data_IF_922176452219
#
_entry.id   IF_922176452219
#
_cell.length_a   1.000
_cell.length_b   1.000
_cell.length_c   1.000
_cell.angle_alpha   90.00
_cell.angle_beta   90.00
_cell.angle_gamma   90.00
#
_symmetry.space_group_name_H-M   'P 1'
#
loop_
_entity.id
_entity.type
_entity.pdbx_description
1 polymer ?
#
# COMPACT_ATOMS: atom_id res chain seq x y z
N UNK A 1 -27.72 38.83 34.75
CA UNK A 1 -26.17 39.59 34.29
C UNK A 1 -25.23 38.68 33.23
N UNK A 2 -25.03 39.73 32.32
CA UNK A 2 -23.53 38.83 31.50
C UNK A 2 -24.36 37.43 30.54
N UNK A 3 -24.69 38.02 29.49
CA UNK A 3 -24.07 38.20 27.75
C UNK A 3 -23.11 36.58 27.26
N UNK A 4 -23.25 36.23 26.48
CA UNK A 4 -22.69 35.96 25.47
C UNK A 4 -23.59 35.45 23.87
N UNK A 5 -24.50 36.42 23.37
CA UNK A 5 -23.73 36.68 22.16
C UNK A 5 -23.54 35.86 20.75
N UNK A 6 -24.81 35.90 20.37
CA UNK A 6 -25.26 35.02 19.09
C UNK A 6 -23.87 34.69 17.77
N UNK A 7 -24.28 33.59 17.49
CA UNK A 7 -23.86 33.38 16.04
C UNK A 7 -25.26 33.61 15.28
N UNK A 8 -24.41 34.59 14.21
CA UNK A 8 -25.18 34.89 12.67
C UNK A 8 -24.33 34.26 11.73
N UNK A 9 -24.54 33.22 11.08
CA UNK A 9 -24.02 32.67 9.85
C UNK A 9 -24.50 33.62 8.90
N UNK A 10 -23.20 33.99 8.49
CA UNK A 10 -23.55 34.96 6.57
C UNK A 10 -23.59 34.04 6.35
N UNK A 11 -24.96 33.64 5.56
CA UNK A 11 -25.17 33.51 3.91
C UNK A 11 -24.38 34.28 3.20
N UNK A 12 -23.44 33.76 2.44
CA UNK A 12 -22.52 34.20 1.32
C UNK A 12 -23.38 33.43 -0.24
N UNK A 13 -24.53 33.57 -0.73
CA UNK A 13 -24.64 33.71 -1.87
C UNK A 13 -24.54 34.40 -2.60
N UNK A 14 -23.57 34.15 -3.77
CA UNK A 14 -23.07 35.19 -4.70
C UNK A 14 -21.98 34.71 -5.18
N UNK A 15 -21.99 34.37 -7.02
CA UNK A 15 -22.90 34.17 -7.68
C UNK A 15 -22.98 33.24 -8.84
N UNK A 16 -23.57 32.42 -9.51
CA UNK A 16 -23.48 32.29 -10.86
C UNK A 16 -22.99 32.82 -11.67
N UNK A 17 -21.96 32.39 -12.20
CA UNK A 17 -21.28 32.70 -13.55
C UNK A 17 -20.85 31.95 -14.17
N UNK A 18 -21.42 30.78 -14.76
CA UNK A 18 -21.97 31.08 -16.60
C UNK A 18 -20.76 30.16 -17.62
N UNK A 19 -19.46 30.25 -17.01
CA UNK A 19 -19.00 29.36 -18.40
C UNK A 19 -18.09 28.78 -17.96
N UNK A 20 -18.01 27.68 -18.38
CA UNK A 20 -17.52 26.46 -18.56
C UNK A 20 -16.03 26.44 -19.43
N UNK A 21 -14.99 25.94 -18.90
CA UNK A 21 -14.22 25.53 -19.32
C UNK A 21 -14.13 24.27 -20.42
N UNK A 22 -13.38 24.49 -21.90
CA UNK A 22 -13.37 23.22 -22.88
C UNK A 22 -12.32 22.56 -22.50
N UNK A 23 -10.66 23.29 -22.80
CA UNK A 23 -9.50 23.07 -22.90
C UNK A 23 -8.31 24.32 -22.73
N UNK A 24 -6.89 23.56 -22.55
CA UNK A 24 -6.01 24.73 -22.82
C UNK A 24 -5.33 24.43 -24.01
N UNK A 25 -4.91 25.87 -24.89
CA UNK A 25 -4.04 25.51 -26.25
C UNK A 25 -3.06 25.84 -26.02
N UNK A 26 -1.86 25.58 -26.11
CA UNK A 26 -0.82 25.99 -26.07
C UNK A 26 -0.14 26.51 -27.77
N UNK A 27 0.22 27.43 -27.58
CA UNK A 27 0.64 28.11 -28.66
C UNK A 27 2.55 28.52 -29.25
N UNK A 28 2.96 28.42 -27.50
CA UNK A 28 4.44 28.98 -27.52
C UNK A 28 4.56 28.07 -26.12
N UNK A 29 6.30 27.67 -26.67
CA UNK A 29 6.90 27.33 -25.07
C UNK A 29 8.19 28.79 -24.63
N UNK A 30 8.31 29.29 -23.65
CA UNK A 30 8.99 29.89 -23.56
C UNK A 30 10.27 29.75 -23.07
N UNK A 31 10.02 28.71 -22.39
CA UNK A 31 12.06 28.26 -21.98
C UNK A 31 12.08 26.94 -22.89
N UNK A 32 13.84 27.66 -23.62
CA UNK A 32 14.11 26.77 -24.50
C UNK A 32 14.72 25.32 -24.28
N UNK A 33 14.64 25.17 -22.73
CA UNK A 33 15.31 23.65 -21.57
C UNK A 33 14.17 23.08 -21.41
N UNK A 34 12.82 23.60 -21.28
CA UNK A 34 11.76 22.47 -21.25
C UNK A 34 11.16 22.22 -22.87
N UNK A 35 11.04 21.13 -22.87
CA UNK A 35 10.61 20.02 -24.01
C UNK A 35 9.26 19.54 -23.50
N UNK A 36 8.08 20.76 -23.76
CA UNK A 36 6.31 20.30 -23.21
C UNK A 36 6.29 20.01 -25.45
N UNK A 37 5.27 18.71 -24.94
CA UNK A 37 4.81 18.98 -26.48
C UNK A 37 3.79 20.04 -26.50
N UNK A 38 3.54 20.17 -27.61
CA UNK A 38 2.65 21.70 -28.13
C UNK A 38 1.21 20.78 -27.96
N UNK A 39 0.44 19.96 -27.08
CA UNK A 39 -0.47 19.32 -27.21
C UNK A 39 -1.39 20.33 -26.35
N UNK A 40 -2.69 19.71 -26.20
CA UNK A 40 -4.05 20.47 -25.62
C UNK A 40 -4.02 19.87 -24.53
N UNK A 41 -4.56 20.91 -23.54
CA UNK A 41 -4.64 20.17 -21.94
C UNK A 41 -6.11 20.61 -21.37
N UNK A 42 -6.49 19.52 -20.63
CA UNK A 42 -7.63 19.06 -20.09
C UNK A 42 -7.89 20.60 -18.58
N UNK A 43 -8.59 20.91 -18.58
CA UNK A 43 -9.38 21.95 -17.46
C UNK A 43 -8.44 22.00 -16.57
N UNK A 44 -8.11 20.95 -15.60
CA UNK A 44 -7.48 20.58 -14.37
C UNK A 44 -6.24 20.30 -14.14
N UNK A 45 -5.52 20.61 -15.33
CA UNK A 45 -3.98 20.39 -16.13
C UNK A 45 -3.64 21.59 -15.70
N UNK A 46 -2.40 21.72 -14.69
CA UNK A 46 -1.64 22.44 -13.77
C UNK A 46 -0.71 23.41 -15.67
N UNK A 47 -0.97 24.58 -15.85
CA UNK A 47 -0.75 25.14 -16.79
C UNK A 47 1.05 25.65 -16.18
N UNK A 48 2.28 25.94 -16.57
CA UNK A 48 3.21 26.27 -15.97
C UNK A 48 3.34 27.26 -16.86
N UNK A 49 4.45 28.38 -16.03
CA UNK A 49 4.78 29.64 -16.75
C UNK A 49 5.04 29.69 -17.71
N UNK A 50 5.88 28.74 -18.61
CA UNK A 50 6.45 28.45 -19.53
C UNK A 50 6.10 28.10 -20.39
N UNK A 51 4.42 28.54 -20.35
CA UNK A 51 3.52 27.54 -21.63
C UNK A 51 2.85 28.96 -21.68
N UNK A 52 2.89 29.65 -22.95
CA UNK A 52 2.18 30.66 -23.62
C UNK A 52 0.99 29.91 -24.36
N UNK A 53 -0.46 30.15 -24.35
CA UNK A 53 -1.75 29.40 -24.83
C UNK A 53 -2.63 30.16 -24.36
N UNK A 54 -4.00 29.80 -24.92
CA UNK A 54 -5.00 30.47 -24.39
C UNK A 54 -6.03 29.22 -24.02
N UNK A 55 -7.07 29.48 -23.07
CA UNK A 55 -8.33 29.12 -22.45
C UNK A 55 -9.38 28.76 -23.38
N UNK A 56 -9.55 27.68 -23.61
CA UNK A 56 -11.20 27.89 -24.51
C UNK A 56 -12.13 28.14 -23.47
N UNK A 57 -12.96 28.73 -23.58
CA UNK A 57 -13.99 28.96 -22.20
C UNK A 57 -15.63 29.44 -23.33
N UNK A 58 -16.43 28.29 -22.60
CA UNK A 58 -17.83 28.47 -23.35
C UNK A 58 -18.96 29.16 -22.72
N UNK A 59 -19.34 30.62 -22.78
CA UNK A 59 -20.79 31.10 -22.19
C UNK A 59 -21.62 30.56 -21.98
N UNK A 60 -22.26 29.94 -21.30
CA UNK A 60 -23.80 28.99 -21.33
C UNK A 60 -25.06 29.80 -21.47
N UNK A 61 -25.06 31.45 -21.34
CA UNK A 61 -25.68 32.42 -22.04
C UNK A 61 -26.26 32.44 -23.44
N UNK A 62 -25.23 32.60 -24.55
CA UNK A 62 -24.78 32.84 -25.32
C UNK A 62 -24.43 32.05 -26.52
N UNK A 63 -24.04 30.58 -26.01
CA UNK A 63 -23.45 29.45 -26.46
C UNK A 63 -22.22 29.99 -27.22
N UNK A 64 -21.58 31.00 -27.07
CA UNK A 64 -20.05 31.72 -27.79
C UNK A 64 -19.04 31.23 -27.38
N UNK A 65 -18.14 30.63 -27.75
CA UNK A 65 -16.70 30.39 -27.36
C UNK A 65 -15.70 31.68 -27.12
N UNK A 66 -14.79 32.15 -25.38
CA UNK A 66 -14.52 32.90 -25.71
C UNK A 66 -13.44 32.48 -25.33
N UNK A 67 -12.03 32.38 -25.81
CA UNK A 67 -10.93 32.51 -25.47
C UNK A 67 -9.99 33.48 -24.35
N UNK A 68 -9.36 33.24 -23.71
CA UNK A 68 -8.36 33.86 -22.48
C UNK A 68 -7.03 33.45 -22.49
N UNK A 69 -6.14 34.71 -23.73
CA UNK A 69 -5.09 34.61 -23.77
C UNK A 69 -4.04 34.75 -22.54
N UNK A 70 -3.04 33.82 -22.44
CA UNK A 70 -2.27 33.80 -20.94
C UNK A 70 -0.61 33.52 -21.76
N UNK A 71 0.14 34.88 -21.71
CA UNK A 71 1.17 35.38 -22.19
C UNK A 71 2.41 33.90 -21.23
N UNK A 72 3.42 33.94 -21.74
CA UNK A 72 4.92 33.80 -21.04
C UNK A 72 4.52 34.10 -19.67
N UNK A 73 5.50 33.54 -18.28
CA UNK A 73 5.62 33.97 -16.95
C UNK A 73 4.40 34.45 -16.46
N UNK A 74 3.41 33.44 -16.88
CA UNK A 74 1.80 34.11 -16.07
C UNK A 74 2.43 32.67 -14.51
N UNK A 75 1.57 33.41 -13.57
CA UNK A 75 1.32 32.43 -12.43
C UNK A 75 0.96 30.58 -12.64
N UNK A 76 1.27 29.98 -11.84
CA UNK A 76 0.73 28.63 -12.37
C UNK A 76 -0.85 27.92 -12.80
N UNK A 77 -1.36 27.80 -13.49
CA UNK A 77 -2.74 28.14 -13.47
C UNK A 77 -3.63 26.94 -13.70
N UNK A 78 -4.94 27.05 -13.52
CA UNK A 78 -5.70 26.12 -14.04
C UNK A 78 -7.01 26.64 -14.82
N UNK A 79 -7.10 26.07 -15.81
CA UNK A 79 -7.55 26.80 -16.87
C UNK A 79 -9.58 26.60 -16.74
N UNK A 80 -9.98 25.56 -15.98
CA UNK A 80 -11.27 25.72 -14.75
C UNK A 80 -11.22 27.27 -13.70
N UNK A 81 -10.18 27.66 -13.55
CA UNK A 81 -9.93 28.86 -12.41
C UNK A 81 -9.89 30.00 -13.52
N UNK A 82 -9.59 30.14 -14.33
CA UNK A 82 -9.45 30.85 -15.50
C UNK A 82 -10.82 31.75 -16.05
N UNK A 83 -11.09 30.49 -16.68
CA UNK A 83 -13.22 30.56 -16.86
C UNK A 83 -14.06 31.03 -15.97
N UNK A 84 -13.46 30.58 -14.70
CA UNK A 84 -14.68 31.02 -13.35
C UNK A 84 -14.22 32.34 -13.27
N UNK A 85 -13.17 33.15 -13.16
CA UNK A 85 -12.69 34.24 -12.69
C UNK A 85 -11.80 34.92 -13.69
N UNK A 86 -12.34 35.50 -14.98
CA UNK A 86 -12.12 36.27 -16.17
C UNK A 86 -11.42 37.61 -15.68
N UNK A 87 -11.81 38.40 -14.77
CA UNK A 87 -11.11 39.50 -14.15
C UNK A 87 -10.03 40.05 -13.08
N UNK A 88 -9.44 38.44 -12.56
CA UNK A 88 -8.89 38.15 -11.88
C UNK A 88 -7.09 38.39 -12.07
N UNK A 89 -6.74 38.00 -13.20
CA UNK A 89 -5.38 38.32 -14.01
C UNK A 89 -5.22 39.78 -14.24
N UNK A 90 -5.77 40.59 -14.30
CA UNK A 90 -5.97 42.13 -14.41
C UNK A 90 -5.21 42.83 -13.20
N UNK A 91 -4.09 42.18 -12.52
CA UNK A 91 -3.23 43.08 -11.35
C UNK A 91 -2.81 43.57 -11.80
N UNK A 92 -2.49 45.19 -12.49
CA UNK A 92 -1.75 45.86 -13.02
C UNK A 92 -0.81 46.19 -12.02
N UNK A 93 0.23 46.07 -12.33
CA UNK A 93 1.26 46.40 -11.19
C UNK A 93 1.44 48.28 -10.83
N UNK A 94 0.57 48.55 -9.52
CA UNK A 94 0.61 49.39 -8.91
C UNK A 94 1.97 49.73 -8.06
N UNK A 95 2.42 50.54 -8.81
CA UNK A 95 3.41 51.78 -8.81
C UNK A 95 3.34 51.76 -7.07
N UNK A 96 4.33 51.39 -6.48
CA UNK A 96 5.10 51.99 -5.39
C UNK A 96 4.29 52.92 -4.12
N UNK A 97 3.80 51.83 -3.13
CA UNK A 97 3.58 52.37 -1.92
C UNK A 97 4.07 51.58 -0.89
N UNK A 98 5.17 52.24 -0.43
CA UNK A 98 5.92 51.67 1.27
C UNK A 98 4.83 51.74 2.02
N UNK A 99 3.70 51.07 2.36
CA UNK A 99 3.04 51.59 3.74
C UNK A 99 3.84 51.32 4.70
N UNK A 100 4.70 51.59 5.69
CA UNK A 100 5.38 51.76 6.51
C UNK A 100 4.91 51.08 7.81
N UNK A 101 3.55 50.77 8.24
CA UNK A 101 2.64 50.62 9.59
C UNK A 101 2.34 49.41 9.64
N UNK A 102 2.82 48.32 8.92
CA UNK A 102 2.61 46.65 9.27
C UNK A 102 4.12 46.12 9.61
N UNK A 103 4.14 46.02 10.64
CA UNK A 103 5.38 45.33 10.78
C UNK A 103 6.06 43.85 10.60
N UNK A 104 5.14 43.71 9.44
CA UNK A 104 5.33 42.43 8.60
C UNK A 104 6.30 42.05 7.79
N UNK A 105 6.97 42.35 7.28
CA UNK A 105 7.56 42.29 5.54
C UNK A 105 8.93 42.27 6.06
N UNK A 106 9.70 42.41 7.14
CA UNK A 106 11.26 42.31 7.34
C UNK A 106 11.37 40.97 7.12
N UNK A 107 11.29 40.06 6.80
CA UNK A 107 12.31 38.54 7.09
C UNK A 107 13.80 38.77 6.51
N UNK A 108 14.33 38.33 7.63
CA UNK A 108 15.53 38.16 7.50
C UNK A 108 15.91 37.20 6.30
N UNK A 109 16.70 37.28 5.71
CA UNK A 109 17.09 35.87 4.88
C UNK A 109 17.25 34.33 5.68
N UNK A 110 18.32 35.11 6.44
CA UNK A 110 18.93 33.86 7.68
C UNK A 110 17.13 33.08 8.71
N UNK A 111 16.41 34.26 8.58
CA UNK A 111 15.33 33.47 9.35
C UNK A 111 14.25 32.94 8.12
N UNK A 112 14.32 33.70 6.97
CA UNK A 112 13.46 32.16 6.15
C UNK A 112 14.09 31.12 6.13
N UNK A 113 15.57 31.18 5.58
CA UNK A 113 16.06 29.42 5.21
C UNK A 113 16.14 28.92 6.52
N UNK A 114 16.10 29.18 7.65
CA UNK A 114 15.80 28.35 9.02
C UNK A 114 14.69 28.04 9.01
N UNK A 115 13.54 28.90 8.21
CA UNK A 115 12.20 28.17 8.58
C UNK A 115 12.06 27.06 7.38
N UNK A 116 12.63 27.51 6.56
CA UNK A 116 12.25 26.29 5.02
C UNK A 116 13.20 25.28 5.97
N UNK A 117 14.52 24.97 6.41
CA UNK A 117 15.25 24.14 6.73
C UNK A 117 14.57 22.75 8.23
N UNK A 118 13.76 24.40 9.05
CA UNK A 118 12.95 23.62 9.64
C UNK A 118 11.39 23.27 9.20
N UNK A 119 10.95 23.54 8.47
CA UNK A 119 9.69 22.86 7.95
C UNK A 119 10.11 21.29 7.13
N UNK A 120 11.42 21.82 6.60
CA UNK A 120 11.98 20.40 5.94
C UNK A 120 12.41 18.87 6.65
N UNK A 121 12.94 19.70 8.11
CA UNK A 121 13.09 18.25 9.41
C UNK A 121 12.08 17.87 9.94
N UNK A 122 10.72 18.92 9.75
CA UNK A 122 9.57 18.49 10.58
C UNK A 122 8.86 17.77 9.78
N UNK A 123 9.06 17.32 8.74
CA UNK A 123 8.02 16.79 7.24
C UNK A 123 9.29 15.44 7.37
N UNK A 124 10.25 15.19 7.70
CA UNK A 124 10.78 13.93 8.02
C UNK A 124 10.74 13.03 9.36
N UNK A 125 10.45 14.18 9.95
CA UNK A 125 10.10 13.89 11.56
C UNK A 125 8.63 12.80 11.52
N UNK A 126 8.24 13.60 10.42
CA UNK A 126 6.28 13.28 10.37
C UNK A 126 6.60 12.09 9.46
N UNK A 127 7.25 11.93 8.59
CA UNK A 127 7.04 10.73 7.82
C UNK A 127 7.64 9.54 8.40
N UNK A 128 8.72 9.77 9.03
CA UNK A 128 9.43 9.05 9.94
C UNK A 128 8.54 8.14 11.41
N UNK A 129 8.05 9.30 12.41
CA UNK A 129 6.79 8.67 12.78
C UNK A 129 5.94 7.81 11.92
N UNK A 130 5.02 8.23 11.16
CA UNK A 130 3.95 7.33 10.49
C UNK A 130 4.80 5.98 10.15
N UNK A 131 5.72 5.81 9.43
CA UNK A 131 6.45 4.35 9.56
C UNK A 131 7.27 3.78 10.41
N UNK A 132 7.28 4.27 12.01
CA UNK A 132 7.05 3.69 13.33
C UNK A 132 5.68 3.21 13.56
N UNK A 133 4.72 4.03 13.49
CA UNK A 133 3.10 3.51 13.84
C UNK A 133 2.83 2.46 13.50
N UNK A 134 2.67 2.67 12.05
CA UNK A 134 2.88 1.46 10.77
C UNK A 134 3.27 0.10 11.85
N UNK A 135 4.82 0.11 11.18
CA UNK A 135 5.60 -1.19 11.72
C UNK A 135 4.99 -1.42 13.34
N UNK A 136 4.62 -0.25 14.47
CA UNK A 136 3.96 -0.70 15.92
C UNK A 136 2.50 -1.44 15.68
N UNK A 137 1.96 -1.21 14.98
CA UNK A 137 0.91 -1.80 14.43
C UNK A 137 0.80 -3.05 13.96
N UNK A 138 1.46 -3.26 13.13
CA UNK A 138 2.17 -4.38 12.32
C UNK A 138 2.69 -5.18 13.40
N UNK A 139 3.28 -4.98 14.24
CA UNK A 139 3.70 -5.70 15.85
C UNK A 139 3.07 -6.11 16.78
N UNK A 140 1.74 -5.00 17.10
CA UNK A 140 0.60 -5.07 17.97
C UNK A 140 -0.33 -5.80 17.59
N UNK A 141 -0.35 -6.62 16.17
CA UNK A 141 -1.57 -7.79 16.00
C UNK A 141 -1.05 -8.54 16.70
N UNK A 142 -2.21 -9.43 16.76
CA UNK A 142 -2.40 -10.27 17.72
C UNK A 142 -1.54 -11.52 16.87
N UNK A 143 -0.69 -11.75 17.32
CA UNK A 143 0.58 -13.51 16.43
C UNK A 143 -0.67 -14.30 16.84
N UNK A 144 -1.52 -15.15 15.77
CA UNK A 144 -2.22 -16.19 15.52
C UNK A 144 -1.46 -16.97 15.48
N UNK A 145 -1.80 -18.56 15.49
CA UNK A 145 -1.24 -20.41 15.39
C UNK A 145 -0.78 -20.07 13.68
N UNK A 146 -1.41 -19.59 12.78
CA UNK A 146 -1.60 -19.66 11.42
C UNK A 146 -0.13 -18.59 11.32
N UNK A 147 -0.18 -17.31 12.00
CA UNK A 147 1.16 -16.62 12.01
C UNK A 147 2.58 -17.25 11.86
N UNK A 148 2.52 -18.00 13.10
CA UNK A 148 3.45 -18.97 13.41
C UNK A 148 3.66 -20.08 12.44
N UNK A 149 2.62 -21.13 12.24
CA UNK A 149 2.92 -21.98 11.00
C UNK A 149 3.97 -21.46 10.19
N UNK A 150 2.90 -20.71 9.72
CA UNK A 150 3.66 -19.91 8.15
C UNK A 150 5.42 -19.73 8.43
N UNK A 151 5.92 -19.54 9.99
CA UNK A 151 7.18 -18.89 9.81
C UNK A 151 7.87 -20.37 9.49
N UNK A 152 7.27 -21.60 9.53
CA UNK A 152 7.83 -23.02 9.25
C UNK A 152 8.31 -23.26 7.82
N UNK A 153 7.98 -22.60 6.66
CA UNK A 153 7.68 -22.34 5.38
C UNK A 153 8.97 -22.69 4.94
N UNK A 154 10.23 -22.22 6.10
CA UNK A 154 11.85 -22.28 5.67
C UNK A 154 12.39 -23.12 6.43
N UNK A 155 12.12 -23.82 7.10
CA UNK A 155 12.53 -24.89 7.54
C UNK A 155 12.12 -26.18 7.76
N UNK A 156 12.82 -27.32 7.81
CA UNK A 156 12.43 -28.74 7.55
C UNK A 156 12.88 -29.60 8.91
N UNK A 157 11.86 -30.41 8.58
CA UNK A 157 12.36 -31.49 10.24
C UNK A 157 12.30 -33.16 9.99
N UNK A 158 13.45 -33.47 10.20
CA UNK A 158 13.56 -35.00 9.86
C UNK A 158 13.54 -35.36 11.14
N UNK A 159 12.88 -36.59 10.90
CA UNK A 159 12.84 -38.33 11.48
C UNK A 159 13.49 -39.20 11.14
N UNK A 160 14.91 -39.80 11.89
CA UNK A 160 15.32 -41.52 11.74
C UNK A 160 14.74 -42.48 11.96
N UNK A 161 14.16 -43.23 11.24
CA UNK A 161 13.70 -44.38 11.40
C UNK A 161 14.50 -45.73 11.05
N UNK A 162 14.15 -47.11 11.96
CA UNK A 162 14.80 -48.26 11.93
C UNK A 162 14.82 -48.12 10.51
N UNK A 163 14.04 -47.85 9.28
CA UNK A 163 13.99 -47.97 8.00
C UNK A 163 14.45 -47.15 6.83
N UNK A 164 14.01 -45.73 6.92
CA UNK A 164 14.06 -44.76 6.35
C UNK A 164 14.04 -43.22 6.96
N UNK A 165 14.53 -42.45 6.14
CA UNK A 165 14.65 -40.77 6.98
C UNK A 165 13.52 -40.26 6.43
N UNK A 166 12.45 -39.83 7.33
CA UNK A 166 11.39 -38.95 6.51
C UNK A 166 11.71 -36.91 7.03
N UNK A 167 11.45 -36.38 6.04
CA UNK A 167 11.81 -35.19 6.39
C UNK A 167 9.87 -34.46 5.59
N UNK A 168 9.85 -33.29 6.58
CA UNK A 168 8.48 -32.23 6.19
C UNK A 168 9.24 -31.38 6.40
N UNK A 169 8.44 -30.58 5.44
CA UNK A 169 8.90 -29.05 5.13
C UNK A 169 7.52 -28.26 5.43
N UNK A 170 7.04 -27.87 6.49
CA UNK A 170 5.52 -27.47 6.90
C UNK A 170 5.32 -26.70 5.39
N UNK A 171 3.42 -26.86 5.43
CA UNK A 171 3.31 -25.70 3.79
C UNK A 171 4.36 -25.76 2.51
N UNK A 172 4.61 -27.43 2.68
CA UNK A 172 5.85 -27.63 1.48
C UNK A 172 5.68 -28.46 0.67
N UNK A 173 5.93 -29.54 0.91
CA UNK A 173 6.28 -31.07 1.08
C UNK A 173 6.79 -32.18 1.91
N UNK A 174 7.06 -33.20 1.62
CA UNK A 174 7.21 -34.36 2.61
C UNK A 174 8.09 -35.04 1.82
N UNK A 175 9.22 -35.59 1.88
CA UNK A 175 9.91 -36.74 1.76
C UNK A 175 10.10 -38.07 2.32
N UNK A 176 10.68 -38.87 2.02
CA UNK A 176 11.27 -40.44 2.34
C UNK A 176 12.24 -40.41 2.09
N UNK A 177 13.60 -40.73 2.43
CA UNK A 177 14.91 -40.81 1.95
C UNK A 177 15.66 -42.20 2.26
N UNK A 178 15.95 -43.11 1.91
CA UNK A 178 16.65 -44.05 2.27
C UNK A 178 18.01 -43.87 3.30
N UNK A 179 18.13 -45.19 4.20
CA UNK A 179 19.51 -44.39 5.00
C UNK A 179 20.32 -43.81 4.16
N UNK A 180 21.19 -42.78 4.82
CA UNK A 180 22.70 -42.15 4.14
C UNK A 180 22.45 -41.44 2.56
N UNK A 181 20.96 -41.72 2.04
CA UNK A 181 21.21 -40.74 0.80
C UNK A 181 20.11 -39.52 1.04
N UNK A 182 20.54 -38.28 0.10
CA UNK A 182 19.82 -37.48 0.01
C UNK A 182 18.47 -37.18 -0.87
N UNK A 183 17.70 -38.33 -1.81
CA UNK A 183 17.39 -38.62 -2.81
C UNK A 183 16.42 -39.63 -2.45
N UNK A 184 14.89 -39.15 -2.28
CA UNK A 184 14.01 -39.80 -1.75
C UNK A 184 12.42 -39.45 -2.83
N UNK A 185 11.34 -40.07 -2.99
CA UNK A 185 10.50 -39.70 -3.16
C UNK A 185 9.56 -38.87 -2.33
N UNK A 186 8.98 -37.66 -3.20
CA UNK A 186 8.25 -36.82 -2.11
C UNK A 186 6.94 -37.56 -1.97
N UNK A 187 6.86 -37.74 -0.74
CA UNK A 187 5.50 -38.72 -0.18
C UNK A 187 4.03 -37.27 0.17
N UNK A 188 4.00 -36.46 -0.22
CA UNK A 188 2.87 -35.74 -0.79
C UNK A 188 3.51 -33.90 -0.32
N UNK A 189 2.88 -33.31 -1.33
CA UNK A 189 2.80 -31.69 -1.46
C UNK A 189 1.76 -31.14 -0.34
N UNK A 190 2.46 -29.98 -0.05
CA UNK A 190 1.21 -29.34 0.91
C UNK A 190 -0.20 -28.80 0.20
N UNK A 191 -1.60 -29.25 0.62
CA UNK A 191 -2.45 -28.98 0.11
C UNK A 191 -3.28 -28.05 0.74
N UNK A 192 -3.96 -28.45 2.12
CA UNK A 192 -4.63 -27.86 2.52
C UNK A 192 -5.05 -28.29 4.41
N UNK A 193 -4.91 -27.27 4.92
CA UNK A 193 -5.52 -27.95 6.32
C UNK A 193 -6.79 -28.72 6.19
N UNK A 194 -6.51 -29.62 6.98
CA UNK A 194 -7.45 -31.00 7.04
C UNK A 194 -8.60 -30.17 8.34
N UNK A 195 -9.99 -31.40 8.57
CA UNK A 195 -10.92 -30.91 9.51
C UNK A 195 -10.15 -31.72 10.71
N UNK A 196 -10.79 -30.81 11.66
CA UNK A 196 -9.78 -30.89 13.20
C UNK A 196 -9.97 -32.34 13.54
N UNK A 197 -8.91 -33.22 13.71
CA UNK A 197 -9.38 -34.60 14.46
C UNK A 197 -9.24 -34.82 15.83
N UNK A 198 -8.56 -33.65 16.08
CA UNK A 198 -7.77 -34.02 17.79
C UNK A 198 -8.50 -32.58 18.88
N UNK A 199 -9.00 -31.52 18.38
CA UNK A 199 -9.72 -30.25 19.24
C UNK A 199 -10.95 -30.05 19.04
N UNK A 200 -11.92 -31.07 19.82
CA UNK A 200 -13.40 -31.29 19.63
C UNK A 200 -13.02 -30.07 20.86
N UNK A 201 -12.36 -29.33 21.78
CA UNK A 201 -12.22 -28.67 22.70
C UNK A 201 -11.49 -27.13 22.17
N UNK A 202 -10.47 -27.53 20.83
CA UNK A 202 -10.01 -25.97 20.93
C UNK A 202 -10.76 -25.05 19.68
N UNK A 203 -11.07 -24.03 20.16
CA UNK A 203 -11.50 -22.55 19.41
C UNK A 203 -10.56 -22.43 18.22
N UNK A 204 -9.54 -22.91 18.07
CA UNK A 204 -8.45 -22.48 17.51
C UNK A 204 -8.45 -23.25 16.08
N UNK A 205 -9.08 -22.28 15.15
CA UNK A 205 -8.62 -22.45 13.41
C UNK A 205 -7.82 -23.48 13.11
N UNK A 206 -8.80 -24.73 12.45
CA UNK A 206 -7.94 -25.63 11.46
C UNK A 206 -6.39 -25.91 11.28
N UNK A 207 -5.33 -25.43 12.26
CA UNK A 207 -3.90 -25.92 11.93
C UNK A 207 -3.18 -27.11 12.66
N UNK A 208 -4.09 -27.97 13.34
CA UNK A 208 -3.85 -28.99 13.86
C UNK A 208 -3.39 -30.34 12.85
N UNK A 209 -4.20 -29.89 11.67
CA UNK A 209 -4.11 -31.11 10.47
C UNK A 209 -3.84 -30.86 8.85
N UNK A 210 -2.78 -31.10 8.81
CA UNK A 210 -2.45 -30.69 7.22
C UNK A 210 -2.22 -31.73 6.60
N UNK A 211 -2.87 -31.38 5.47
CA UNK A 211 -3.03 -32.80 4.50
C UNK A 211 -2.12 -32.23 3.20
N UNK A 212 -0.82 -33.33 2.92
CA UNK A 212 -0.13 -33.55 1.47
C UNK A 212 -0.69 -34.08 0.96
N UNK A 213 -0.78 -33.55 -0.38
CA UNK A 213 -1.37 -34.51 -1.60
C UNK A 213 -0.64 -34.74 -2.43
N UNK A 214 -0.84 -35.95 -3.60
CA UNK A 214 -0.01 -35.23 -4.82
C UNK A 214 1.54 -35.42 -4.73
N UNK A 215 1.50 -36.56 -4.13
CA UNK A 215 3.22 -37.17 -3.94
C UNK A 215 3.77 -38.02 -5.25
N UNK A 216 4.80 -38.51 -5.29
CA UNK A 216 5.64 -39.10 -6.15
C UNK A 216 4.94 -40.82 -6.10
N UNK A 217 4.65 -40.93 -7.80
CA UNK A 217 3.76 -42.08 -7.87
C UNK A 217 4.46 -43.61 -7.09
N UNK A 218 3.25 -43.88 -6.61
CA UNK A 218 3.53 -45.85 -5.91
C UNK A 218 3.63 -47.03 -7.22
N UNK A 219 4.46 -47.48 -6.73
CA UNK A 219 4.49 -48.77 -7.13
C UNK A 219 3.34 -48.97 -8.25
N UNK A 220 1.97 -49.28 -7.67
CA UNK A 220 0.71 -49.25 -7.73
C UNK A 220 -0.05 -48.44 -8.77
N UNK A 221 0.82 -47.38 -8.60
CA UNK A 221 0.15 -45.97 -9.53
C UNK A 221 -0.83 -45.25 -8.75
N UNK A 222 -1.12 -45.48 -7.60
CA UNK A 222 -1.40 -44.46 -6.36
C UNK A 222 -0.87 -42.66 -6.52
N UNK A 223 -1.11 -41.92 -6.28
CA UNK A 223 0.23 -40.84 -5.49
C UNK A 223 -0.16 -40.71 -4.09
N UNK A 224 1.42 -40.75 -3.61
CA UNK A 224 1.03 -40.88 -2.54
C UNK A 224 0.86 -39.78 -1.58
N UNK A 225 0.21 -39.87 -0.86
CA UNK A 225 0.04 -38.79 0.23
C UNK A 225 0.32 -39.07 1.65
N UNK A 226 0.38 -38.03 2.36
CA UNK A 226 0.56 -37.86 4.38
C UNK A 226 -0.24 -36.83 4.40
N UNK A 227 -0.77 -37.41 6.15
CA UNK A 227 -1.56 -36.68 7.00
C UNK A 227 -0.95 -36.04 7.50
N UNK A 228 -0.65 -34.95 8.67
CA UNK A 228 0.34 -34.80 9.39
C UNK A 228 -0.68 -33.86 10.11
N UNK A 229 -0.55 -34.38 11.58
CA UNK A 229 -1.13 -34.01 12.79
C UNK A 229 -0.33 -33.26 13.66
N UNK A 230 -0.72 -31.73 14.18
CA UNK A 230 0.05 -31.03 15.05
C UNK A 230 -0.10 -30.90 16.22
N UNK A 231 0.62 -31.10 17.00
CA UNK A 231 0.41 -31.43 18.63
C UNK A 231 1.20 -30.30 19.23
N UNK A 232 0.77 -29.88 20.39
CA UNK A 232 1.77 -29.06 21.59
C UNK A 232 2.55 -29.51 22.10
N UNK A 233 3.74 -28.82 21.87
CA UNK A 233 4.69 -29.14 22.74
C UNK A 233 5.97 -28.17 22.66
N UNK A 234 7.36 -28.61 23.74
CA UNK A 234 7.92 -28.07 23.96
C UNK A 234 9.38 -27.48 22.64
N UNK A 235 9.08 -28.32 22.07
CA UNK A 235 9.87 -28.68 20.60
C UNK A 235 9.66 -28.46 19.29
N UNK A 236 10.08 -27.75 18.21
CA UNK A 236 9.47 -27.91 17.05
C UNK A 236 10.27 -29.35 16.46
N UNK A 237 9.46 -30.32 16.09
CA UNK A 237 10.03 -31.69 15.69
C UNK A 237 9.29 -33.05 14.84
N UNK A 238 9.70 -33.34 14.18
CA UNK A 238 8.78 -34.90 14.05
C UNK A 238 9.15 -36.13 14.77
N UNK A 239 7.38 -36.34 15.87
CA UNK A 239 7.78 -37.46 16.67
C UNK A 239 7.53 -38.50 16.41
N UNK A 240 6.41 -38.74 15.10
CA UNK A 240 6.11 -40.06 14.70
C UNK A 240 5.84 -40.54 13.33
N UNK A 241 6.13 -41.31 12.72
CA UNK A 241 5.72 -41.76 10.94
C UNK A 241 5.08 -42.80 10.88
N UNK A 242 3.91 -43.08 10.68
CA UNK A 242 3.45 -44.31 10.29
C UNK A 242 2.97 -44.53 9.04
N UNK A 243 3.14 -45.77 8.13
CA UNK A 243 2.28 -45.69 6.93
C UNK A 243 1.21 -46.95 7.18
N UNK A 244 0.03 -46.40 7.74
CA UNK A 244 -1.09 -47.32 7.73
C UNK A 244 -1.79 -48.02 6.81
N UNK A 245 -1.48 -47.48 5.69
CA UNK A 245 -1.73 -48.33 4.26
C UNK A 245 -1.01 -47.83 3.17
N UNK A 246 -0.93 -48.54 1.90
CA UNK A 246 0.17 -48.37 0.98
C UNK A 246 0.09 -47.15 0.66
N UNK A 247 0.94 -46.57 0.65
CA UNK A 247 1.65 -45.20 -0.13
C UNK A 247 0.52 -43.92 0.65
N UNK A 248 0.21 -44.14 2.01
CA UNK A 248 -0.72 -43.31 2.81
C UNK A 248 0.03 -43.44 4.25
N UNK A 249 0.75 -41.95 4.37
CA UNK A 249 1.50 -41.94 5.34
C UNK A 249 0.89 -40.80 6.41
N UNK A 250 1.09 -41.36 7.52
CA UNK A 250 0.49 -40.32 8.88
C UNK A 250 1.84 -39.89 9.62
N UNK A 251 1.96 -38.87 10.47
CA UNK A 251 2.84 -38.00 10.70
C UNK A 251 2.56 -37.07 12.09
N UNK A 252 2.97 -37.52 12.98
CA UNK A 252 2.98 -36.85 14.38
C UNK A 252 4.25 -35.53 14.16
N UNK A 253 3.63 -34.12 14.52
CA UNK A 253 4.60 -33.11 14.09
C UNK A 253 4.34 -32.56 15.87
N UNK A 254 5.18 -32.36 16.43
CA UNK A 254 5.26 -31.36 17.90
C UNK A 254 5.97 -29.75 17.62
N UNK A 255 5.35 -28.71 18.24
CA UNK A 255 5.56 -27.27 18.13
C UNK A 255 4.88 -26.80 19.36
N UNK A 256 5.68 -26.17 19.95
CA UNK A 256 4.92 -24.74 20.63
C UNK A 256 3.96 -24.09 20.54
N UNK A 257 3.91 -23.68 18.87
CA UNK A 257 2.85 -23.10 18.12
C UNK A 257 1.67 -23.12 18.10
N UNK A 258 1.13 -24.33 18.46
CA UNK A 258 -0.15 -24.83 18.34
C UNK A 258 -0.66 -24.59 20.25
N UNK A 259 0.37 -24.49 20.77
CA UNK A 259 0.05 -24.92 22.75
C UNK A 259 -0.43 -23.10 22.92
N UNK A 260 -1.67 -23.58 23.95
CA UNK A 260 -2.15 -22.08 24.48
C UNK A 260 -1.49 -21.47 25.58
#
# INVERSE_FOLDING_TARGET
>A
EKRKKNQTSHLNARGNLTTNCIRWSPTKICDPEEESPLVDKGCDDIIYPFEAGFCECINKETDSKVAYDQECDHEPLQCSNVCENPEKDNKEMDDDRFDMDDGASFELPEARDLRFELKESRERVEKLSSSVEEIQNRLNRSINTGDVIRTFSNECFSLNTSAHTYEICPLKDVHQYDKGTTHGPCIGRWGRFGDNTYSLWSSTSDYTHMIFENGDRCWNGLTRMTDVYVICGPENKLVQVEEPSMCRYTMVFETPAVCE
#
